data_IF_911842645764
#
_entry.id   IF_911842645764
#
_cell.length_a   1.000
_cell.length_b   1.000
_cell.length_c   1.000
_cell.angle_alpha   90.00
_cell.angle_beta   90.00
_cell.angle_gamma   90.00
#
_symmetry.space_group_name_H-M   'P 1'
#
loop_
_entity.id
_entity.type
_entity.pdbx_description
1 polymer ?
#
# COMPACT_ATOMS: atom_id res chain seq x y z
N UNK A 1 -8.02 24.91 2.08
CA UNK A 1 -7.15 24.49 3.27
C UNK A 1 -6.78 23.02 2.62
N UNK A 2 -6.17 22.71 3.66
CA UNK A 2 -5.44 20.94 3.37
C UNK A 2 -5.33 20.57 4.74
N UNK A 3 -6.44 19.96 5.04
CA UNK A 3 -6.73 19.50 6.60
C UNK A 3 -6.03 17.93 6.96
N UNK A 4 -5.76 17.48 7.73
CA UNK A 4 -5.08 16.06 8.38
C UNK A 4 -6.23 15.47 8.08
N UNK A 5 -6.14 14.41 7.28
CA UNK A 5 -6.82 13.07 7.34
C UNK A 5 -5.74 11.52 8.00
N UNK A 6 -6.56 10.88 8.57
CA UNK A 6 -6.36 9.45 9.00
C UNK A 6 -5.82 9.04 7.45
N UNK A 7 -5.04 7.74 7.99
CA UNK A 7 -4.25 6.60 7.00
C UNK A 7 -5.34 5.88 7.50
N UNK A 8 -5.44 4.92 6.67
CA UNK A 8 -6.43 3.17 7.32
C UNK A 8 -5.36 2.21 6.36
N UNK A 9 -4.47 1.61 7.25
CA UNK A 9 -3.94 0.11 6.91
C UNK A 9 -4.42 -0.99 7.56
N UNK A 10 -4.79 -1.89 6.12
CA UNK A 10 -5.38 -3.38 6.56
C UNK A 10 -4.67 -4.18 7.10
N UNK A 11 -5.01 -5.78 7.55
CA UNK A 11 -4.48 -6.59 8.27
C UNK A 11 -3.28 -7.18 7.08
N UNK A 12 -2.22 -7.39 7.51
CA UNK A 12 -1.05 -7.70 6.54
C UNK A 12 -0.68 -6.94 5.83
N UNK A 13 -0.54 -5.99 6.18
CA UNK A 13 -0.11 -5.24 4.33
C UNK A 13 1.82 -4.99 5.00
N UNK A 14 2.53 -5.25 3.43
CA UNK A 14 3.82 -5.71 3.56
C UNK A 14 4.24 -4.08 3.35
N UNK A 15 5.25 -3.44 3.54
CA UNK A 15 5.75 -1.87 3.37
C UNK A 15 7.40 -2.29 2.92
N UNK A 16 7.41 -1.98 1.44
CA UNK A 16 8.71 -1.73 1.20
C UNK A 16 9.55 -1.14 1.85
N UNK A 17 10.78 -0.24 2.15
CA UNK A 17 11.49 0.62 2.25
C UNK A 17 11.42 1.61 1.54
N UNK A 18 11.31 2.97 2.46
CA UNK A 18 11.24 4.08 1.95
C UNK A 18 9.60 4.88 1.45
N UNK A 19 8.59 3.62 1.59
CA UNK A 19 7.13 4.19 1.06
C UNK A 19 6.59 5.09 1.67
N UNK A 20 6.09 6.13 0.74
CA UNK A 20 5.21 7.28 1.64
C UNK A 20 4.08 7.08 1.48
N UNK A 21 2.81 7.21 2.68
CA UNK A 21 1.49 7.13 2.18
C UNK A 21 1.08 8.67 2.41
N UNK A 22 0.41 8.77 1.52
CA UNK A 22 -0.78 10.16 1.37
C UNK A 22 -1.87 10.70 2.96
N UNK A 23 -1.95 11.59 3.50
CA UNK A 23 -3.35 11.54 4.27
C UNK A 23 -4.55 11.14 3.82
N UNK A 24 -5.62 10.46 4.52
CA UNK A 24 -6.53 9.87 3.69
C UNK A 24 -6.30 8.75 3.04
N UNK A 25 -5.65 8.27 2.45
CA UNK A 25 -5.03 7.07 1.96
C UNK A 25 -5.91 5.30 2.66
N UNK A 26 -6.62 4.52 2.40
CA UNK A 26 -6.96 3.16 2.35
C UNK A 26 -6.10 2.07 2.17
N UNK A 27 -5.43 1.46 2.92
CA UNK A 27 -4.65 0.18 1.92
C UNK A 27 -5.35 -0.84 2.37
N UNK A 28 -6.01 -1.75 1.75
CA UNK A 28 -6.96 -2.91 1.52
C UNK A 28 -6.04 -3.86 2.49
N UNK A 29 -6.25 -5.32 2.64
CA UNK A 29 -5.61 -6.51 3.67
C UNK A 29 -5.08 -6.86 2.70
N UNK A 30 -3.64 -7.40 3.03
CA UNK A 30 -3.01 -8.50 2.26
C UNK A 30 -1.58 -7.92 1.36
N UNK A 31 -1.65 -6.74 1.44
CA UNK A 31 -1.65 -5.67 -0.07
C UNK A 31 0.25 -5.43 0.10
N UNK A 32 0.74 -5.49 -0.89
CA UNK A 32 2.60 -5.10 -0.78
C UNK A 32 2.30 -3.49 -1.28
N UNK A 33 3.26 -2.80 -0.37
CA UNK A 33 3.67 -1.51 -1.05
C UNK A 33 4.78 -1.78 -1.50
N UNK A 34 5.20 -1.00 -2.79
CA UNK A 34 6.40 -1.90 -3.27
C UNK A 34 7.60 -0.50 -2.52
N UNK A 35 9.16 -1.04 -2.91
CA UNK A 35 9.98 -0.05 -2.04
C UNK A 35 10.23 1.12 -2.94
N UNK A 36 10.01 2.67 -2.03
CA UNK A 36 10.19 4.17 -2.50
C UNK A 36 8.78 4.31 -3.41
N UNK A 37 7.37 3.76 -3.33
CA UNK A 37 6.45 4.32 -3.63
C UNK A 37 5.73 5.41 -2.99
N UNK A 38 4.99 6.12 -3.53
CA UNK A 38 4.30 7.17 -3.20
C UNK A 38 2.91 6.55 -3.64
N UNK A 39 2.35 6.88 -2.31
CA UNK A 39 0.41 5.95 -2.36
C UNK A 39 -0.11 7.73 -2.37
N UNK A 40 -0.86 8.32 -3.36
CA UNK A 40 -1.60 9.63 -3.23
C UNK A 40 -3.52 8.81 -3.12
N UNK A 41 -3.47 7.67 -3.55
CA UNK A 41 -5.20 7.32 -3.93
C UNK A 41 -5.24 6.17 -2.64
N UNK A 42 -6.43 5.89 -2.08
CA UNK A 42 -7.08 4.53 -1.66
C UNK A 42 -6.76 3.31 -3.07
N UNK A 43 -6.58 2.31 -2.03
CA UNK A 43 -6.24 0.73 -2.77
C UNK A 43 -7.39 -0.24 -1.87
N UNK A 44 -8.67 -0.21 -1.97
CA UNK A 44 -9.24 -1.46 -1.03
C UNK A 44 -9.63 -2.59 -1.31
N UNK A 45 -9.02 -2.81 -2.35
CA UNK A 45 -9.53 -4.09 -2.79
C UNK A 45 -9.15 -5.20 -1.78
N UNK A 46 -7.53 -4.77 -1.22
CA UNK A 46 -6.85 -5.95 -0.82
C UNK A 46 -6.09 -7.10 -2.12
N UNK A 47 -4.82 -7.95 -1.43
CA UNK A 47 -3.70 -9.18 -2.11
C UNK A 47 -3.47 -8.21 -3.36
N UNK A 48 -3.06 -7.33 -3.46
CA UNK A 48 -2.72 -6.13 -4.34
C UNK A 48 -1.20 -5.92 -4.23
N UNK A 49 0.02 -5.39 -5.11
CA UNK A 49 1.14 -4.79 -5.25
C UNK A 49 1.09 -3.65 -6.01
N UNK A 50 1.22 -2.79 -4.92
CA UNK A 50 1.29 -0.89 -5.50
C UNK A 50 2.63 -0.40 -5.40
N UNK A 51 2.99 -0.33 -6.41
CA UNK A 51 4.03 0.74 -7.01
C UNK A 51 4.02 1.76 -7.56
N UNK A 52 5.39 2.65 -7.12
CA UNK A 52 5.36 4.18 -8.22
C UNK A 52 5.32 4.81 -7.69
N UNK A 53 5.30 6.30 -8.14
CA UNK A 53 5.37 7.66 -7.75
C UNK A 53 4.41 8.46 -8.95
N UNK A 54 3.30 8.90 -8.87
CA UNK A 54 2.31 7.96 -8.08
C UNK A 54 1.91 6.32 -8.44
N UNK A 55 1.66 5.85 -6.69
CA UNK A 55 1.55 4.51 -6.66
C UNK A 55 0.29 4.24 -7.58
N UNK A 56 0.36 2.83 -8.18
CA UNK A 56 -0.55 2.06 -9.10
C UNK A 56 -0.34 0.70 -8.37
N UNK A 57 -1.61 0.13 -8.84
CA UNK A 57 -1.66 -1.78 -9.01
C UNK A 57 -0.92 -1.89 -9.82
N UNK A 58 0.37 -2.79 -9.83
CA UNK A 58 1.05 -3.42 -10.75
C UNK A 58 1.04 -5.18 -10.73
N UNK A 59 0.47 -5.48 -9.80
CA UNK A 59 -0.56 -7.32 -9.84
C UNK A 59 -1.57 -6.98 -8.55
N UNK A 60 -2.22 -7.99 -9.33
CA UNK A 60 -3.76 -8.31 -8.20
C UNK A 60 -3.27 -10.08 -8.01
N UNK A 61 -4.37 -10.17 -7.33
CA UNK A 61 -4.24 -12.00 -6.85
C UNK A 61 -2.87 -12.69 -6.33
N UNK A 62 -2.69 -11.71 -5.60
CA UNK A 62 -0.88 -11.86 -4.70
C UNK A 62 -1.00 -12.84 -3.07
N UNK A 63 -0.05 -13.27 -2.62
CA UNK A 63 -0.20 -13.77 -1.24
C UNK A 63 1.17 -13.37 -0.71
N UNK A 64 1.75 -13.51 -0.06
CA UNK A 64 2.71 -12.95 0.52
C UNK A 64 3.53 -13.42 1.98
N UNK A 65 4.53 -14.11 2.28
CA UNK A 65 4.57 -14.75 3.50
C UNK A 65 6.43 -13.92 4.16
N UNK A 66 6.62 -14.30 5.43
CA UNK A 66 7.48 -13.75 6.02
C UNK A 66 8.54 -15.34 6.58
N UNK A 67 8.19 -16.03 5.54
CA UNK A 67 8.90 -17.26 5.72
C UNK A 67 9.92 -17.21 4.94
N UNK A 68 11.25 -17.51 5.37
CA UNK A 68 12.37 -18.05 3.79
C UNK A 68 11.99 -19.24 3.55
N UNK A 69 11.91 -19.19 2.09
CA UNK A 69 12.51 -21.00 1.81
C UNK A 69 13.52 -21.28 2.20
#
# INVERSE_FOLDING_TARGET
>A
MNPSKSIKIGDRVWFGNKTTILKGVEIGNDSIIATGSVVTKSFVDGNVIIAGNPGKIIKTDIKWTNKRL
#
